data_IF_285485599547
#
_entry.id   IF_285485599547
#
_cell.length_a   1.000
_cell.length_b   1.000
_cell.length_c   1.000
_cell.angle_alpha   90.00
_cell.angle_beta   90.00
_cell.angle_gamma   90.00
#
_symmetry.space_group_name_H-M   'P 1'
#
loop_
_entity.id
_entity.type
_entity.pdbx_description
1 polymer ?
#
# COMPACT_ATOMS: atom_id res chain seq x y z
N UNK A 1 12.81 -21.99 12.61
CA UNK A 1 12.82 -21.35 11.86
C UNK A 1 12.10 -19.46 12.19
N UNK A 2 13.01 -18.42 12.14
CA UNK A 2 12.22 -17.54 12.44
C UNK A 2 11.52 -17.45 11.23
N UNK A 3 9.99 -17.44 11.61
CA UNK A 3 9.18 -16.93 10.90
C UNK A 3 9.03 -15.12 10.75
N UNK A 4 9.44 -14.43 9.06
CA UNK A 4 9.41 -13.38 9.34
C UNK A 4 8.16 -12.67 9.22
N UNK A 5 7.65 -12.31 9.81
CA UNK A 5 6.09 -12.12 10.18
C UNK A 5 6.24 -10.51 9.87
N UNK A 6 5.38 -9.82 9.00
CA UNK A 6 5.41 -8.78 8.22
C UNK A 6 4.97 -7.76 9.84
N UNK A 7 5.86 -6.49 10.08
CA UNK A 7 5.64 -5.88 11.46
C UNK A 7 4.62 -4.84 11.38
N UNK A 8 3.40 -5.11 10.11
CA UNK A 8 2.39 -4.23 9.72
C UNK A 8 2.85 -2.68 8.96
N UNK A 9 1.73 -2.42 8.40
CA UNK A 9 2.19 -1.20 7.56
C UNK A 9 2.70 0.05 8.31
N UNK A 10 2.11 0.29 9.58
CA UNK A 10 2.29 1.42 10.61
C UNK A 10 3.54 1.62 11.03
N UNK A 11 4.30 -0.17 10.99
CA UNK A 11 5.44 0.30 11.67
C UNK A 11 6.71 -0.32 10.42
N UNK A 12 6.10 -0.47 9.15
CA UNK A 12 7.09 -0.69 7.86
C UNK A 12 8.43 0.23 7.98
N UNK A 13 8.87 0.13 7.30
CA UNK A 13 10.36 0.74 6.52
C UNK A 13 9.43 2.24 6.01
N UNK A 14 10.30 3.30 5.50
CA UNK A 14 9.97 4.82 5.14
C UNK A 14 8.31 4.81 4.80
N UNK A 15 7.85 4.66 6.54
CA UNK A 15 6.70 4.84 7.11
C UNK A 15 5.18 4.01 6.15
N UNK A 16 5.82 2.72 5.47
CA UNK A 16 5.27 2.07 4.77
C UNK A 16 5.18 2.63 3.21
N UNK A 17 6.15 2.88 2.88
CA UNK A 17 6.77 3.35 1.36
C UNK A 17 7.17 2.34 0.73
N UNK A 18 6.70 1.11 1.20
CA UNK A 18 7.49 -0.42 0.55
C UNK A 18 6.24 -1.00 -0.54
N UNK A 19 6.45 -1.74 -1.07
CA UNK A 19 5.80 -2.93 -1.97
C UNK A 19 4.76 -3.19 -1.42
N UNK A 20 5.38 -3.71 -0.19
CA UNK A 20 4.19 -4.84 1.03
C UNK A 20 3.15 -3.41 1.22
N UNK A 21 3.77 -2.47 1.91
CA UNK A 21 2.57 -1.51 2.52
C UNK A 21 1.68 -0.61 1.27
N UNK A 22 2.47 -0.79 -0.23
CA UNK A 22 1.63 0.29 -1.11
C UNK A 22 0.67 -1.08 -1.80
N UNK A 23 0.78 -2.64 -1.34
CA UNK A 23 -0.17 -3.49 -2.19
C UNK A 23 -1.73 -3.47 -0.73
N UNK A 24 -0.91 -2.94 0.13
CA UNK A 24 -1.75 -3.01 1.35
C UNK A 24 -3.08 -2.11 1.06
N UNK A 25 -2.01 -0.62 0.78
CA UNK A 25 -3.32 0.63 0.54
C UNK A 25 -4.07 0.55 -0.53
N UNK A 26 -3.78 -0.13 -1.95
CA UNK A 26 -4.82 -0.54 -2.90
C UNK A 26 -5.84 -1.70 -2.72
N UNK A 27 -5.19 -3.08 -1.22
CA UNK A 27 -6.40 -3.42 -1.10
C UNK A 27 -7.33 -2.49 0.23
N UNK A 28 -7.02 -1.70 0.54
CA UNK A 28 -7.58 -0.97 1.53
C UNK A 28 -8.97 0.09 0.03
N UNK A 29 -8.09 0.50 -1.35
CA UNK A 29 -9.02 1.13 -1.45
C UNK A 29 -9.53 -0.01 -2.65
N UNK A 30 -9.08 -1.08 -3.13
CA UNK A 30 -10.41 -1.94 -3.28
C UNK A 30 -11.49 -2.59 -2.67
N UNK A 31 -11.38 -2.60 -1.07
CA UNK A 31 -12.38 -2.99 0.02
C UNK A 31 -12.27 -4.41 0.13
N UNK A 32 -10.60 -4.81 -0.08
CA UNK A 32 -10.48 -6.27 -0.28
C UNK A 32 -10.22 -6.44 1.68
N UNK A 33 -9.40 -5.41 2.30
CA UNK A 33 -9.57 -6.03 3.23
C UNK A 33 -9.76 -4.45 4.27
N UNK A 34 -10.34 -3.90 5.62
CA UNK A 34 -10.74 -3.00 5.98
C UNK A 34 -9.32 -1.87 5.92
N UNK A 35 -9.59 -0.56 5.89
CA UNK A 35 -8.43 0.48 6.01
C UNK A 35 -7.94 0.23 7.88
N UNK A 36 -8.44 -0.36 8.51
CA UNK A 36 -7.84 -0.53 9.97
C UNK A 36 -6.96 -1.91 9.63
N UNK A 37 -7.23 -2.58 8.96
CA UNK A 37 -5.91 -3.64 9.19
C UNK A 37 -4.65 -3.39 8.46
N UNK A 38 -3.69 -3.65 9.41
CA UNK A 38 -2.94 -3.22 8.97
C UNK A 38 -1.73 -4.43 8.46
N UNK A 39 -1.90 -5.24 8.56
CA UNK A 39 -1.20 -6.40 8.57
C UNK A 39 -0.04 -7.16 9.39
N UNK A 40 -0.02 -6.58 10.86
CA UNK A 40 1.07 -7.04 11.78
C UNK A 40 0.92 -8.60 12.18
N UNK A 41 1.68 -9.38 12.07
CA UNK A 41 1.96 -10.27 12.08
C UNK A 41 1.70 -11.04 11.03
N UNK A 42 1.43 -10.76 9.95
CA UNK A 42 1.04 -11.56 8.56
C UNK A 42 2.61 -12.57 8.26
N UNK A 43 2.07 -13.48 8.30
CA UNK A 43 3.02 -14.24 6.76
C UNK A 43 3.30 -13.64 5.75
N UNK A 44 4.57 -13.98 4.89
CA UNK A 44 4.69 -13.87 3.90
C UNK A 44 3.54 -14.61 2.46
N UNK A 45 3.17 -15.50 3.32
CA UNK A 45 2.25 -16.57 2.36
C UNK A 45 1.16 -15.72 2.27
N UNK A 46 0.48 -15.26 3.25
CA UNK A 46 -0.61 -14.35 3.15
C UNK A 46 -0.34 -13.03 2.82
N UNK A 47 0.61 -12.60 2.51
CA UNK A 47 1.00 -10.71 2.19
C UNK A 47 0.93 -11.63 0.51
N UNK A 48 1.25 -12.61 0.38
CA UNK A 48 1.43 -13.13 -1.42
C UNK A 48 -0.08 -13.11 -1.77
N UNK A 49 -1.04 -14.04 -1.00
CA UNK A 49 -2.41 -13.95 -1.54
C UNK A 49 -3.34 -12.64 -1.22
N UNK A 50 -2.64 -12.15 -0.40
CA UNK A 50 -3.06 -10.65 -1.04
C UNK A 50 -3.00 -10.07 -1.86
N UNK A 51 -1.56 -10.25 -2.61
CA UNK A 51 -1.28 -9.42 -3.70
C UNK A 51 -1.85 -9.82 -4.68
N UNK A 52 -2.54 -11.48 -5.00
CA UNK A 52 -2.96 -11.90 -5.90
C UNK A 52 -4.31 -11.38 -5.95
N UNK A 53 -4.61 -11.12 -5.29
CA UNK A 53 -6.64 -11.03 -5.13
C UNK A 53 -6.57 -9.33 -5.40
N UNK A 54 -5.69 -8.21 -4.75
CA UNK A 54 -5.28 -6.63 -5.26
C UNK A 54 -4.74 -6.81 -6.43
N UNK A 55 -4.25 -7.77 -7.17
CA UNK A 55 -3.92 -7.90 -8.61
C UNK A 55 -4.82 -8.46 -10.01
N UNK A 56 -5.72 -9.15 -9.09
CA UNK A 56 -7.15 -9.41 -10.05
C UNK A 56 -8.17 -8.14 -9.71
N UNK A 57 -8.09 -7.65 -8.71
CA UNK A 57 -8.86 -6.67 -8.69
C UNK A 57 -8.04 -5.19 -9.66
N UNK A 58 -7.52 -5.04 -10.17
CA UNK A 58 -6.52 -3.99 -11.30
C UNK A 58 -6.67 -4.58 -12.72
N UNK A 59 -7.03 -5.72 -12.95
CA UNK A 59 -6.93 -6.28 -13.85
C UNK A 59 -8.29 -5.74 -15.30
N UNK A 60 -9.33 -4.91 -14.57
CA UNK A 60 -10.30 -4.25 -15.30
C UNK A 60 -9.64 -3.17 -15.58
N UNK A 61 -8.71 -2.57 -15.06
CA UNK A 61 -8.15 -1.49 -14.96
C UNK A 61 -7.12 -0.80 -15.60
N UNK A 62 -6.87 -2.69 -16.04
CA UNK A 62 -4.89 -2.91 -16.58
C UNK A 62 -3.71 -2.03 -15.74
N UNK A 63 -3.98 -2.59 -14.34
CA UNK A 63 -3.14 -1.50 -13.03
C UNK A 63 -2.85 -0.32 -13.39
N UNK A 64 -3.89 0.45 -13.80
CA UNK A 64 -3.00 1.80 -14.23
C UNK A 64 -4.48 2.76 -13.15
N UNK A 65 -4.16 3.92 -12.40
CA UNK A 65 -4.57 4.67 -11.70
C UNK A 65 -5.59 5.41 -12.11
N UNK A 66 -4.75 6.01 -13.51
CA UNK A 66 -5.66 6.47 -14.60
C UNK A 66 -7.04 6.34 -15.14
N UNK A 67 -7.12 4.67 -14.78
CA UNK A 67 -8.63 4.12 -15.44
C UNK A 67 -9.52 3.59 -14.47
N UNK A 68 -9.09 3.98 -12.86
CA UNK A 68 -10.19 3.63 -11.96
C UNK A 68 -11.25 4.93 -12.15
N UNK A 69 -12.37 4.33 -11.63
CA UNK A 69 -13.67 5.29 -11.88
C UNK A 69 -13.34 6.38 -10.41
N UNK A 70 -14.02 7.36 -10.80
CA UNK A 70 -13.57 8.39 -9.98
C UNK A 70 -13.84 8.27 -8.39
N UNK A 71 -14.96 7.82 -7.95
CA UNK A 71 -15.07 6.96 -6.36
C UNK A 71 -13.77 6.14 -6.22
N UNK A 72 -13.07 5.09 -6.78
CA UNK A 72 -11.95 4.22 -6.61
C UNK A 72 -10.57 5.62 -6.63
N UNK A 73 -10.87 6.57 -7.81
CA UNK A 73 -9.84 7.39 -7.72
C UNK A 73 -9.33 8.30 -6.65
N UNK A 74 -10.50 8.84 -6.41
CA UNK A 74 -10.36 9.42 -5.23
C UNK A 74 -10.41 8.98 -3.77
N UNK A 75 -10.83 7.88 -3.48
CA UNK A 75 -9.77 7.01 -2.27
C UNK A 75 -8.69 6.67 -2.48
N UNK A 76 -8.00 6.43 -3.99
CA UNK A 76 -6.78 6.08 -3.73
C UNK A 76 -5.79 7.23 -3.16
N UNK A 77 -6.31 8.34 -4.36
CA UNK A 77 -5.50 9.62 -3.44
C UNK A 77 -5.49 10.10 -2.38
N UNK A 78 -6.69 9.87 -1.54
CA UNK A 78 -7.11 10.07 -0.13
C UNK A 78 -5.93 9.31 1.00
N UNK A 79 -5.92 7.79 0.51
CA UNK A 79 -5.04 6.95 0.87
C UNK A 79 -3.91 7.07 1.00
N UNK A 80 -3.29 7.36 -0.28
CA UNK A 80 -2.12 7.36 -0.63
C UNK A 80 -1.26 8.61 -0.34
N UNK A 81 -2.38 9.72 -0.39
CA UNK A 81 -1.96 11.09 -0.01
C UNK A 81 -1.81 10.92 1.64
N UNK A 82 -2.55 10.48 2.42
CA UNK A 82 -2.65 10.39 3.85
C UNK A 82 -1.09 9.75 4.38
N UNK A 83 -0.69 8.51 3.24
CA UNK A 83 0.68 7.41 3.78
C UNK A 83 1.76 8.80 3.12
N UNK A 84 1.76 9.34 2.30
CA UNK A 84 2.82 10.39 2.01
C UNK A 84 3.13 10.93 2.65
N UNK A 85 2.17 11.88 3.50
CA UNK A 85 2.14 12.75 4.73
C UNK A 85 2.84 11.74 5.44
N UNK A 86 2.28 11.37 6.01
CA UNK A 86 2.65 10.03 7.59
C UNK A 86 4.11 9.82 7.28
N UNK A 87 4.51 9.14 5.65
CA UNK A 87 6.15 8.79 5.85
C UNK A 87 7.02 10.46 5.59
N UNK A 88 6.87 11.47 5.12
CA UNK A 88 7.13 12.78 5.10
C UNK A 88 7.38 13.18 6.84
N UNK A 89 6.11 13.12 7.97
CA UNK A 89 6.96 13.33 8.61
C UNK A 89 7.62 12.69 9.92
N UNK A 90 7.54 11.09 9.26
CA UNK A 90 8.63 10.34 9.94
C UNK A 90 10.26 10.29 9.22
N UNK A 91 10.65 11.46 8.55
CA UNK A 91 11.41 12.08 7.89
C UNK A 91 11.77 10.75 6.79
N UNK A 92 10.98 10.21 6.02
CA UNK A 92 10.93 10.13 4.83
C UNK A 92 11.33 10.80 3.73
N UNK A 93 12.45 10.90 3.19
CA UNK A 93 12.70 11.74 2.09
C UNK A 93 12.67 11.30 0.67
N UNK A 94 11.71 11.99 0.10
CA UNK A 94 11.41 11.06 -1.28
C UNK A 94 12.67 11.69 -1.73
N UNK A 95 13.53 10.92 -2.23
CA UNK A 95 14.13 11.00 -3.03
C UNK A 95 13.84 11.78 -4.68
N UNK A 96 13.40 12.91 -4.48
CA UNK A 96 13.60 13.60 -5.61
C UNK A 96 15.01 13.85 -5.59
N UNK A 97 15.57 13.22 -6.68
CA UNK A 97 16.81 13.80 -7.20
C UNK A 97 16.85 15.00 -7.60
N UNK A 98 17.60 15.69 -6.93
CA UNK A 98 17.90 17.37 -7.17
C UNK A 98 18.76 16.87 -8.53
N UNK A 99 17.68 16.67 -9.78
CA UNK A 99 18.57 17.29 -11.20
C UNK A 99 18.73 18.71 -11.71
N UNK A 100 19.42 19.51 -11.04
CA UNK A 100 19.93 20.56 -11.78
C UNK A 100 19.90 20.75 -12.55
#
# INVERSE_FOLDING_TARGET
MSSNLYVGIDQDRDGGMTPAGTMIRDAWVFGVIPESETCAGWTSQRLQDLYEKVYTKWLPYGHLVSNLPPELRERHARIHGEAFARAKAMGWQAELGDDD
#
